data_IF_304724389850
#
_entry.id   IF_304724389850
#
_cell.length_a   1.000
_cell.length_b   1.000
_cell.length_c   1.000
_cell.angle_alpha   90.00
_cell.angle_beta   90.00
_cell.angle_gamma   90.00
#
_symmetry.space_group_name_H-M   'P 1'
#
loop_
_entity.id
_entity.type
_entity.pdbx_description
1 polymer ?
#
# COMPACT_ATOMS: atom_id res chain seq x y z
N UNK A 1 3.72 0.97 11.66
CA UNK A 1 2.56 2.21 11.19
C UNK A 1 1.38 1.47 10.91
N UNK A 2 0.26 2.27 10.48
CA UNK A 2 -0.71 1.62 9.44
C UNK A 2 -0.57 1.88 8.31
N UNK A 3 -0.81 1.78 6.99
CA UNK A 3 -1.28 2.63 5.77
C UNK A 3 -2.54 2.27 5.30
N UNK A 4 -2.92 2.74 4.46
CA UNK A 4 -4.08 2.03 3.34
C UNK A 4 -4.18 2.73 1.68
N UNK A 5 -3.91 2.10 0.87
CA UNK A 5 -4.78 2.45 -0.11
C UNK A 5 -5.98 2.02 -0.30
N UNK A 6 -6.58 2.56 -0.90
CA UNK A 6 -8.04 2.29 -1.52
C UNK A 6 -8.13 3.30 -2.81
N UNK A 7 -9.27 3.12 -3.97
CA UNK A 7 -9.31 3.68 -5.08
C UNK A 7 -9.62 5.16 -5.16
N UNK A 8 -10.33 5.72 -3.98
CA UNK A 8 -10.22 7.03 -3.32
C UNK A 8 -8.77 7.93 -3.06
N UNK A 9 -8.67 7.41 -2.34
CA UNK A 9 -7.23 7.73 -1.13
C UNK A 9 -6.10 6.68 -1.17
N UNK A 10 -4.95 7.26 -1.13
CA UNK A 10 -3.68 6.62 -0.86
C UNK A 10 -2.53 7.82 -0.33
N UNK A 11 -1.59 6.92 0.68
CA UNK A 11 0.06 8.14 1.39
C UNK A 11 0.71 8.56 0.18
N UNK A 12 1.08 9.32 0.43
CA UNK A 12 2.15 9.99 0.04
C UNK A 12 3.14 8.75 -1.09
N UNK A 13 3.83 8.62 -2.25
CA UNK A 13 4.08 7.51 -2.37
C UNK A 13 5.55 7.20 -2.02
N UNK A 14 5.67 8.30 -1.34
CA UNK A 14 7.59 8.66 -0.78
C UNK A 14 7.66 8.00 0.47
N UNK A 15 6.44 7.95 1.28
CA UNK A 15 6.08 7.33 2.69
C UNK A 15 5.56 6.10 2.30
N UNK A 16 5.13 5.69 1.84
CA UNK A 16 4.93 4.27 1.16
C UNK A 16 6.41 3.57 0.99
N UNK A 17 7.26 3.76 0.18
CA UNK A 17 8.52 3.16 -0.09
C UNK A 17 9.21 3.30 1.55
N UNK A 18 9.19 4.33 2.39
CA UNK A 18 9.55 4.27 3.43
C UNK A 18 9.46 3.33 4.41
N UNK A 19 8.23 2.87 4.19
CA UNK A 19 7.52 1.30 4.89
C UNK A 19 8.83 0.07 5.22
N UNK A 20 8.81 -0.55 6.38
CA UNK A 20 9.51 -1.23 6.85
C UNK A 20 8.88 -2.42 7.26
N UNK A 21 10.13 -3.56 8.23
CA UNK A 21 9.38 -4.47 9.14
C UNK A 21 9.30 -3.72 10.29
N UNK A 22 7.69 -3.97 10.72
CA UNK A 22 7.13 -3.82 11.76
C UNK A 22 5.80 -2.95 11.26
N UNK A 23 6.14 -2.51 9.68
CA UNK A 23 4.99 -1.59 9.37
C UNK A 23 3.97 -2.74 8.54
N UNK A 24 2.47 -1.65 8.45
CA UNK A 24 1.63 -2.82 7.70
C UNK A 24 1.05 -1.59 6.46
N UNK A 25 0.93 -1.96 5.56
CA UNK A 25 0.44 -1.65 4.55
C UNK A 25 -0.97 -2.60 3.75
N UNK A 26 -2.31 -2.08 3.93
CA UNK A 26 -3.54 -2.63 3.16
C UNK A 26 -3.89 -2.24 2.08
N UNK A 27 -3.82 -2.74 1.18
CA UNK A 27 -3.99 -2.73 -0.32
C UNK A 27 -5.62 -3.17 0.03
N UNK A 28 -6.40 -2.07 -0.39
CA UNK A 28 -8.70 -2.61 0.04
C UNK A 28 -8.47 -2.54 -1.42
N UNK A 29 -10.03 -3.19 -1.21
CA UNK A 29 -10.71 -3.84 -2.13
C UNK A 29 -10.81 -2.52 -3.43
N UNK A 30 -10.59 -2.88 -4.89
CA UNK A 30 -10.54 -1.78 -5.68
C UNK A 30 -9.61 -0.81 -5.80
N UNK A 31 -8.23 -1.19 -5.14
CA UNK A 31 -6.91 0.00 -4.96
C UNK A 31 -6.30 0.29 -6.32
N UNK A 32 -6.86 -0.78 -7.21
CA UNK A 32 -6.40 -0.95 -8.93
C UNK A 32 -6.93 -0.12 -9.73
N UNK A 33 -8.01 0.13 -9.35
CA UNK A 33 -9.10 1.83 -9.57
C UNK A 33 -8.64 2.66 -10.13
N UNK A 34 -7.73 2.82 -8.62
CA UNK A 34 -6.63 4.35 -8.74
C UNK A 34 -5.88 4.54 -10.36
N UNK A 35 -6.07 5.70 -11.00
CA UNK A 35 -5.13 6.23 -11.95
C UNK A 35 -3.90 5.41 -12.19
N UNK A 36 -3.43 5.93 -10.93
CA UNK A 36 -2.19 5.90 -11.07
C UNK A 36 -1.83 4.42 -9.74
N UNK A 37 -2.37 3.36 -9.74
CA UNK A 37 -2.21 2.35 -9.07
C UNK A 37 -0.78 1.54 -9.54
N UNK A 38 0.15 1.21 -10.69
CA UNK A 38 0.90 1.05 -11.41
C UNK A 38 2.39 1.28 -10.23
N UNK A 39 1.99 2.67 -10.59
CA UNK A 39 3.08 3.54 -9.60
C UNK A 39 3.00 2.98 -7.76
N UNK A 40 1.86 2.83 -7.61
CA UNK A 40 1.52 2.69 -5.95
C UNK A 40 2.25 0.86 -6.06
N UNK A 41 1.72 0.37 -6.98
CA UNK A 41 2.20 -1.30 -6.91
C UNK A 41 3.41 -1.25 -7.13
N UNK A 42 4.09 -0.51 -7.75
CA UNK A 42 6.18 -0.53 -7.75
C UNK A 42 6.25 0.02 -5.92
N UNK A 43 5.53 0.98 -5.59
CA UNK A 43 6.42 1.31 -4.01
C UNK A 43 5.80 0.49 -3.02
N UNK A 44 4.39 -0.83 -3.37
CA UNK A 44 4.27 -1.68 -2.40
C UNK A 44 5.56 -2.91 -2.52
N UNK A 45 5.91 -3.25 -3.63
CA UNK A 45 6.75 -4.11 -3.92
C UNK A 45 8.44 -3.66 -2.88
N UNK A 46 8.82 -2.21 -3.03
CA UNK A 46 9.77 -2.00 -2.48
C UNK A 46 9.24 -1.82 -1.16
N UNK A 47 8.22 -1.26 -0.58
CA UNK A 47 8.18 -1.67 0.45
C UNK A 47 7.98 -3.44 1.19
N UNK A 48 7.72 -4.44 0.12
CA UNK A 48 7.40 -5.13 0.86
C UNK A 48 8.90 -6.68 0.56
N UNK A 49 9.65 -5.59 0.22
CA UNK A 49 11.11 -6.33 0.13
C UNK A 49 12.01 -5.55 1.25
N UNK A 50 11.37 -4.69 1.98
CA UNK A 50 12.38 -4.11 2.61
C UNK A 50 11.25 -4.43 4.17
N UNK A 51 10.36 -5.76 4.29
CA UNK A 51 9.93 -6.33 5.39
C UNK A 51 8.58 -5.61 5.69
N UNK A 52 7.93 -4.42 4.83
CA UNK A 52 6.93 -4.54 5.60
C UNK A 52 5.80 -6.07 4.92
N UNK A 53 4.61 -5.68 5.83
CA UNK A 53 3.57 -6.85 5.77
C UNK A 53 2.60 -6.19 4.96
N UNK A 54 2.30 -6.49 3.53
CA UNK A 54 1.21 -6.07 2.88
C UNK A 54 -0.01 -7.37 2.83
N UNK A 55 -1.02 -6.22 3.46
CA UNK A 55 -2.36 -7.26 3.41
C UNK A 55 -3.45 -6.69 1.88
N UNK A 56 -3.18 -7.90 0.98
CA UNK A 56 -4.23 -7.61 -0.44
C UNK A 56 -6.04 -8.14 -0.10
N UNK A 57 -6.61 -7.19 -0.60
CA UNK A 57 -8.05 -7.64 -0.04
C UNK A 57 -8.80 -7.58 1.27
N UNK A 58 -7.43 -6.52 1.84
CA UNK A 58 -8.32 -5.72 3.32
C UNK A 58 -9.56 -5.44 2.87
N UNK A 59 -10.59 -6.18 3.65
CA UNK A 59 -11.74 -5.33 4.08
C UNK A 59 -11.66 -5.39 5.83
N UNK A 60 -11.59 -3.69 5.47
CA UNK A 60 -11.78 -3.32 7.14
C UNK A 60 -13.35 -3.27 7.64
N UNK A 61 -14.54 -3.77 7.20
CA UNK A 61 -15.52 -3.70 7.39
C UNK A 61 -16.40 -1.90 7.48
#
# INVERSE_FOLDING_TARGET
MIYEISADYAPPIGDVRELSAGDELHLMQGWKQREDWIRYLAAVAHAMARGCIIRQGADLG
#
